data_IF_305391311420
#
_entry.id   IF_305391311420
#
_cell.length_a   1.000
_cell.length_b   1.000
_cell.length_c   1.000
_cell.angle_alpha   90.00
_cell.angle_beta   90.00
_cell.angle_gamma   90.00
#
_symmetry.space_group_name_H-M   'P 1'
#
loop_
_entity.id
_entity.type
_entity.pdbx_description
1 polymer ?
#
# COMPACT_ATOMS: atom_id res chain seq x y z
N UNK A 1 -10.41 21.07 -31.52
CA UNK A 1 -10.55 21.16 -29.83
C UNK A 1 -9.70 19.72 -29.97
N UNK A 2 -8.39 19.63 -29.67
CA UNK A 2 -7.91 18.66 -29.25
C UNK A 2 -7.57 18.32 -28.21
N UNK A 3 -8.01 17.06 -27.40
CA UNK A 3 -7.87 16.44 -26.44
C UNK A 3 -6.40 16.28 -26.65
N UNK A 4 -5.67 16.70 -24.95
CA UNK A 4 -4.27 16.48 -24.40
C UNK A 4 -4.34 14.90 -24.62
N UNK A 5 -3.28 14.37 -25.07
CA UNK A 5 -3.27 12.77 -25.40
C UNK A 5 -2.62 12.33 -23.70
N UNK A 6 -3.20 11.73 -22.94
CA UNK A 6 -3.15 11.31 -21.80
C UNK A 6 -2.58 9.91 -21.50
N UNK A 7 -1.54 9.68 -21.35
CA UNK A 7 -0.88 8.15 -20.94
C UNK A 7 -2.03 7.91 -19.76
N UNK A 8 -2.74 7.02 -20.24
CA UNK A 8 -3.39 5.74 -19.28
C UNK A 8 -2.62 4.90 -19.20
N UNK A 9 -2.03 5.06 -17.59
CA UNK A 9 -1.51 3.82 -17.23
C UNK A 9 -2.25 2.95 -16.56
N UNK A 10 -2.61 1.91 -16.93
CA UNK A 10 -3.67 0.66 -16.34
C UNK A 10 -2.42 -0.43 -16.11
N UNK A 11 -2.21 -0.36 -14.26
CA UNK A 11 -1.63 -0.80 -13.95
C UNK A 11 -2.37 -2.77 -14.24
N UNK A 12 -2.29 -3.05 -15.33
CA UNK A 12 -2.58 -4.66 -15.11
C UNK A 12 -1.86 -5.25 -14.25
N UNK A 13 -2.40 -5.79 -12.79
CA UNK A 13 -2.06 -6.57 -12.04
C UNK A 13 -2.14 -7.42 -12.86
N UNK A 14 -1.48 -8.57 -13.10
CA UNK A 14 -1.83 -9.82 -13.73
C UNK A 14 -2.68 -10.42 -12.51
N UNK A 15 -3.94 -10.54 -13.08
CA UNK A 15 -4.74 -11.53 -12.68
C UNK A 15 -4.74 -12.74 -12.81
N UNK A 16 -3.94 -13.50 -12.68
CA UNK A 16 -3.62 -14.90 -13.38
C UNK A 16 -5.73 -15.20 -11.79
N UNK A 17 -6.79 -15.55 -12.82
CA UNK A 17 -7.78 -16.41 -12.01
C UNK A 17 -7.41 -17.57 -12.25
N UNK A 18 -6.80 -18.05 -11.12
CA UNK A 18 -6.46 -18.79 -10.07
C UNK A 18 -7.26 -18.63 -8.65
N UNK A 19 -8.35 -19.09 -8.53
CA UNK A 19 -8.57 -18.71 -7.05
C UNK A 19 -7.63 -18.62 -6.51
N UNK A 20 -7.60 -16.86 -5.95
CA UNK A 20 -6.41 -16.43 -4.76
C UNK A 20 -7.34 -17.46 -3.30
N UNK A 21 -7.06 -18.53 -3.47
CA UNK A 21 -7.01 -19.09 -1.66
C UNK A 21 -5.88 -17.69 -1.13
N UNK A 22 -6.73 -17.26 -0.30
CA UNK A 22 -6.24 -16.57 0.70
C UNK A 22 -4.62 -17.31 1.09
N UNK A 23 -3.22 -16.42 1.50
CA UNK A 23 -2.60 -17.26 1.89
C UNK A 23 -2.61 -18.27 2.94
N UNK A 24 -2.52 -19.17 3.15
CA UNK A 24 -2.86 -20.13 4.37
C UNK A 24 -2.11 -18.95 5.40
N UNK A 25 -3.08 -19.41 6.82
CA UNK A 25 -2.25 -18.04 7.90
C UNK A 25 -0.55 -18.68 8.05
N UNK A 26 0.09 -17.57 8.35
CA UNK A 26 1.64 -17.69 8.13
C UNK A 26 2.17 -18.98 9.18
N UNK A 27 2.49 -20.38 8.51
CA UNK A 27 3.21 -21.25 9.48
C UNK A 27 4.43 -20.48 10.32
N UNK A 28 4.67 -20.49 11.52
CA UNK A 28 5.64 -20.24 11.88
C UNK A 28 6.51 -21.33 11.65
N UNK A 29 8.11 -20.66 11.42
CA UNK A 29 8.98 -21.52 10.45
C UNK A 29 9.41 -22.37 11.38
N UNK A 30 10.05 -23.63 11.27
CA UNK A 30 10.76 -24.38 12.10
C UNK A 30 11.92 -23.52 13.44
N UNK A 31 11.91 -23.89 14.18
CA UNK A 31 13.08 -23.39 15.25
C UNK A 31 13.84 -24.69 14.42
N UNK A 32 15.24 -23.64 13.43
CA UNK A 32 16.22 -24.33 13.29
C UNK A 32 16.92 -23.70 14.57
N UNK A 33 17.32 -24.82 15.57
CA UNK A 33 18.34 -24.34 16.56
C UNK A 33 19.40 -24.67 16.50
N UNK A 34 20.14 -23.74 15.54
CA UNK A 34 21.86 -23.87 15.25
C UNK A 34 22.57 -24.10 16.92
N UNK A 35 23.72 -24.17 16.70
CA UNK A 35 24.29 -24.44 17.74
C UNK A 35 25.06 -22.66 18.32
N UNK A 36 24.78 -22.50 18.83
CA UNK A 36 25.22 -21.26 19.29
C UNK A 36 24.18 -19.78 18.67
N UNK A 37 23.35 -20.03 18.87
CA UNK A 37 22.39 -18.86 18.43
C UNK A 37 22.19 -17.81 19.85
N UNK A 38 22.44 -16.99 19.77
CA UNK A 38 22.69 -16.06 20.53
C UNK A 38 21.25 -15.03 19.85
N UNK A 39 19.98 -15.64 20.38
CA UNK A 39 18.41 -14.55 20.13
C UNK A 39 18.55 -13.48 19.88
N UNK A 40 18.76 -12.34 19.12
CA UNK A 40 18.65 -11.19 19.18
C UNK A 40 17.60 -10.80 18.71
N UNK A 41 17.28 -9.72 20.12
CA UNK A 41 16.55 -9.08 20.53
C UNK A 41 15.18 -8.63 19.22
N UNK A 42 14.20 -9.19 19.16
CA UNK A 42 13.51 -8.75 18.09
C UNK A 42 12.66 -7.45 18.47
N UNK A 43 12.64 -6.47 17.91
CA UNK A 43 12.06 -5.32 17.92
C UNK A 43 10.88 -5.31 16.84
N UNK A 44 9.63 -4.28 16.71
CA UNK A 44 8.83 -3.61 16.08
C UNK A 44 8.81 -2.33 15.61
N UNK A 45 9.56 -1.66 14.71
CA UNK A 45 9.10 -0.12 14.32
C UNK A 45 7.90 0.37 14.06
N UNK A 46 7.72 1.09 15.26
CA UNK A 46 6.16 1.20 14.84
C UNK A 46 6.18 3.07 14.24
N UNK A 47 5.63 3.40 13.24
CA UNK A 47 5.78 5.05 13.20
C UNK A 47 4.61 5.45 13.48
N UNK A 48 4.68 6.80 14.69
CA UNK A 48 3.73 7.40 15.40
C UNK A 48 3.44 9.03 14.70
N UNK A 49 2.42 9.06 14.01
CA UNK A 49 1.90 10.05 13.90
C UNK A 49 2.03 11.43 14.89
N UNK A 50 2.62 12.60 14.79
CA UNK A 50 2.23 14.09 15.65
C UNK A 50 1.19 14.42 15.41
N UNK A 51 0.81 15.82 16.21
CA UNK A 51 -0.24 16.32 15.74
C UNK A 51 0.17 17.39 14.12
N UNK A 52 -0.79 17.66 13.74
CA UNK A 52 -0.71 18.21 12.23
C UNK A 52 -0.88 19.83 12.37
N UNK A 53 0.00 20.30 11.79
CA UNK A 53 0.26 22.01 12.45
C UNK A 53 0.18 22.55 10.95
N UNK A 54 -0.48 23.62 9.89
CA UNK A 54 -1.15 24.34 9.01
C UNK A 54 -0.77 25.53 9.36
N UNK A 55 -0.43 26.77 8.20
CA UNK A 55 0.07 28.27 8.56
C UNK A 55 -1.59 28.88 9.15
N UNK A 56 -2.96 28.37 9.49
CA UNK A 56 -3.91 28.81 9.86
C UNK A 56 -4.17 27.76 11.23
N UNK A 57 -3.05 27.10 11.67
CA UNK A 57 -3.15 26.61 13.36
C UNK A 57 -3.09 24.59 13.04
N UNK A 58 -3.24 24.02 14.55
CA UNK A 58 -3.26 22.71 14.20
C UNK A 58 -4.72 21.86 13.81
N UNK A 59 -4.39 21.15 12.96
CA UNK A 59 -5.46 20.17 12.83
C UNK A 59 -6.32 18.60 12.87
N UNK A 60 -7.05 18.79 13.67
CA UNK A 60 -6.87 17.15 14.12
C UNK A 60 -7.98 16.34 12.91
N UNK A 61 -6.90 15.27 12.50
CA UNK A 61 -7.65 14.35 11.71
C UNK A 61 -8.51 12.97 12.37
N UNK A 62 -9.31 12.42 11.37
CA UNK A 62 -9.85 11.08 12.08
C UNK A 62 -9.72 10.21 10.83
N UNK A 63 -8.95 8.80 10.64
CA UNK A 63 -8.01 8.73 11.86
C UNK A 63 -6.55 9.45 10.66
N UNK A 64 -5.49 9.60 10.79
CA UNK A 64 -3.92 9.73 10.38
C UNK A 64 -3.30 8.88 10.71
N UNK A 65 -3.45 7.59 9.17
CA UNK A 65 -3.04 6.59 8.73
C UNK A 65 -1.93 6.30 8.95
N UNK A 66 -0.75 5.31 9.60
CA UNK A 66 0.44 5.07 9.97
C UNK A 66 1.02 4.16 8.26
N UNK A 67 2.40 4.43 8.38
CA UNK A 67 3.10 3.13 7.67
C UNK A 67 3.00 1.74 8.16
N UNK A 68 2.91 0.60 7.17
CA UNK A 68 2.95 -0.66 7.55
C UNK A 68 4.43 -1.03 8.88
N UNK A 69 4.00 -1.56 9.58
CA UNK A 69 5.15 -1.47 10.81
C UNK A 69 6.31 -2.87 9.95
N UNK A 70 7.75 -2.79 10.44
CA UNK A 70 8.86 -3.32 10.12
C UNK A 70 9.52 -3.86 11.46
N UNK A 71 10.06 -4.91 11.20
CA UNK A 71 11.16 -5.83 12.42
C UNK A 71 12.03 -5.31 12.20
N UNK A 72 13.14 -5.29 13.54
CA UNK A 72 14.56 -4.79 13.10
C UNK A 72 15.13 -6.25 14.54
N UNK A 73 16.13 -6.83 13.29
CA UNK A 73 17.00 -7.68 13.99
C UNK A 73 18.29 -6.91 14.02
N UNK A 74 18.49 -6.51 15.31
CA UNK A 74 20.20 -5.66 15.91
C UNK A 74 20.11 -5.62 17.21
N UNK A 75 21.11 -6.09 17.61
CA UNK A 75 21.66 -6.40 18.89
C UNK A 75 21.93 -5.01 19.77
N UNK A 76 22.10 -4.25 18.70
CA UNK A 76 22.58 -2.38 19.08
C UNK A 76 21.07 -1.59 18.47
N UNK A 77 20.18 -1.11 19.02
CA UNK A 77 19.35 -0.14 18.18
C UNK A 77 19.90 1.19 17.65
N UNK A 78 20.06 1.04 16.35
CA UNK A 78 20.82 2.81 16.03
C UNK A 78 19.42 3.48 16.12
N UNK A 79 19.70 4.65 16.63
CA UNK A 79 18.24 5.39 16.44
C UNK A 79 17.71 5.40 15.24
N UNK A 80 16.16 5.85 15.13
CA UNK A 80 15.96 5.97 13.86
C UNK A 80 15.45 7.46 14.00
N UNK A 81 15.72 8.66 13.12
CA UNK A 81 15.35 9.61 13.13
C UNK A 81 14.00 9.81 12.80
N UNK A 82 13.21 10.76 13.50
CA UNK A 82 11.82 11.08 13.44
C UNK A 82 11.91 12.07 11.45
N UNK A 83 10.82 11.70 10.59
CA UNK A 83 10.51 12.19 9.67
C UNK A 83 9.00 12.99 9.68
N UNK A 84 9.60 14.29 9.19
CA UNK A 84 8.65 15.63 8.89
C UNK A 84 8.12 15.21 7.26
N UNK A 85 7.07 15.62 7.05
CA UNK A 85 6.57 15.41 5.40
C UNK A 85 5.73 16.73 5.97
N UNK A 86 5.70 17.87 5.07
CA UNK A 86 4.99 19.18 4.26
C UNK A 86 3.91 18.30 3.51
N UNK A 87 2.89 18.99 3.51
CA UNK A 87 1.98 18.87 2.23
C UNK A 87 0.96 19.92 2.33
N UNK A 88 -0.29 20.08 1.72
CA UNK A 88 -1.18 20.68 1.68
C UNK A 88 -3.01 19.63 2.00
N UNK A 89 -3.79 20.60 2.20
CA UNK A 89 -5.33 20.00 2.66
C UNK A 89 -5.65 20.54 1.58
N UNK A 90 -6.89 19.99 0.68
CA UNK A 90 -7.45 19.91 -0.28
C UNK A 90 -9.15 20.38 0.20
N UNK A 91 -9.91 21.07 -0.13
CA UNK A 91 -11.10 21.52 0.08
C UNK A 91 -12.16 19.95 0.14
N UNK A 92 -11.70 19.13 -0.08
CA UNK A 92 -12.29 17.89 -0.02
C UNK A 92 -11.75 16.82 1.38
N UNK A 93 -10.54 17.84 2.03
CA UNK A 93 -10.13 17.13 3.42
C UNK A 93 -8.83 15.73 2.68
N UNK A 94 -8.40 16.10 1.17
CA UNK A 94 -7.37 14.88 1.06
C UNK A 94 -5.82 15.92 0.88
N UNK A 95 -5.14 15.65 1.64
CA UNK A 95 -3.44 15.71 1.65
C UNK A 95 -3.03 15.47 0.50
N UNK A 96 -2.29 16.59 -0.29
CA UNK A 96 -2.25 16.86 -1.50
C UNK A 96 -0.37 17.35 -1.06
N UNK A 97 0.58 17.20 -2.50
CA UNK A 97 2.03 17.85 -2.46
C UNK A 97 2.62 17.31 -1.14
N UNK A 98 2.32 16.03 -1.23
CA UNK A 98 2.91 15.55 -0.10
C UNK A 98 4.33 15.46 -0.27
N UNK A 99 5.45 15.93 0.35
CA UNK A 99 7.09 15.72 0.65
C UNK A 99 7.16 16.10 1.70
N UNK A 100 8.48 14.90 1.78
CA UNK A 100 9.99 15.15 2.98
C UNK A 100 10.21 16.33 3.38
N UNK A 101 10.30 16.97 4.10
CA UNK A 101 11.17 18.04 4.84
C UNK A 101 12.84 17.54 4.53
N UNK A 102 13.38 16.47 4.67
CA UNK A 102 14.12 15.84 4.40
C UNK A 102 14.06 14.92 3.36
N UNK A 103 14.95 15.38 1.92
CA UNK A 103 14.36 14.52 1.14
C UNK A 103 15.47 13.06 1.11
N UNK A 104 16.47 12.67 1.53
CA UNK A 104 17.16 11.46 1.80
C UNK A 104 17.55 11.79 3.79
N UNK A 105 16.31 10.58 3.80
CA UNK A 105 16.71 9.46 5.23
C UNK A 105 16.89 8.44 5.51
N UNK A 106 17.93 7.86 5.32
CA UNK A 106 18.16 6.82 6.06
C UNK A 106 17.43 5.78 6.87
N UNK A 107 16.66 4.77 6.03
CA UNK A 107 15.73 4.12 7.09
C UNK A 107 13.84 4.46 7.24
N UNK A 108 13.86 5.93 6.38
CA UNK A 108 12.38 6.09 5.88
C UNK A 108 11.67 4.75 5.41
N UNK A 109 10.42 4.40 6.17
CA UNK A 109 9.34 3.90 5.76
C UNK A 109 8.69 3.97 4.36
N UNK A 110 8.96 3.20 2.83
CA UNK A 110 8.88 3.83 1.45
C UNK A 110 7.29 3.78 2.02
N UNK A 111 6.57 3.70 2.68
CA UNK A 111 4.99 4.09 2.90
C UNK A 111 4.68 4.93 3.64
N UNK A 112 5.65 5.76 3.91
CA UNK A 112 5.26 6.53 4.87
C UNK A 112 4.11 8.04 4.34
N UNK A 113 5.11 8.18 3.01
CA UNK A 113 3.73 9.35 2.03
C UNK A 113 2.91 8.44 2.03
N UNK A 114 2.60 7.36 0.85
CA UNK A 114 1.46 6.72 1.14
C UNK A 114 0.66 6.70 2.31
N UNK A 115 1.06 6.14 3.30
CA UNK A 115 -0.21 6.32 4.56
C UNK A 115 -0.31 7.93 4.88
N UNK A 116 0.07 8.98 4.78
CA UNK A 116 -0.52 10.29 4.81
C UNK A 116 -1.24 10.29 4.24
N UNK A 117 -1.04 10.05 1.89
CA UNK A 117 -2.10 10.21 1.09
C UNK A 117 -3.52 9.18 1.72
N UNK A 118 -3.30 8.32 2.62
CA UNK A 118 -4.61 7.85 2.68
C UNK A 118 -5.33 8.17 3.58
N UNK A 119 -4.56 9.13 4.68
CA UNK A 119 -5.38 10.15 5.35
C UNK A 119 -6.73 10.91 4.94
N UNK A 120 -7.71 11.15 6.14
CA UNK A 120 -8.48 12.46 5.67
C UNK A 120 -8.45 13.57 6.81
N UNK A 121 -9.17 14.59 6.56
CA UNK A 121 -8.74 15.86 7.21
C UNK A 121 -10.70 16.43 6.92
N UNK A 122 -10.57 17.30 7.73
CA UNK A 122 -12.17 17.77 7.79
C UNK A 122 -11.77 18.74 6.48
N UNK A 123 -13.12 18.53 5.54
CA UNK A 123 -13.12 19.63 4.64
C UNK A 123 -13.05 20.85 4.47
N UNK A 124 -11.89 21.26 3.96
CA UNK A 124 -11.47 22.48 4.26
C UNK A 124 -10.01 22.67 3.66
N UNK A 125 -10.17 23.65 2.66
CA UNK A 125 -8.70 24.26 2.31
C UNK A 125 -7.49 24.69 2.83
N UNK A 126 -6.44 24.09 3.44
CA UNK A 126 -5.23 24.43 4.24
C UNK A 126 -4.14 24.31 3.35
N UNK A 127 -3.20 25.37 3.98
CA UNK A 127 -1.56 25.65 3.54
C UNK A 127 -0.68 25.04 4.22
N UNK A 128 0.77 25.05 3.71
CA UNK A 128 1.85 24.74 4.71
C UNK A 128 1.71 24.14 5.86
N UNK A 129 0.84 22.98 5.72
CA UNK A 129 0.58 22.03 6.79
C UNK A 129 1.92 21.04 6.96
N UNK A 130 2.49 20.64 8.27
CA UNK A 130 3.24 19.83 8.52
C UNK A 130 2.94 18.44 9.21
N UNK A 131 3.36 17.21 9.40
CA UNK A 131 3.32 16.53 10.23
C UNK A 131 4.70 15.60 10.26
N UNK A 132 4.95 14.90 11.76
CA UNK A 132 6.25 14.54 11.81
C UNK A 132 5.71 13.30 12.64
N UNK A 133 6.46 11.79 11.97
CA UNK A 133 6.19 10.46 12.17
C UNK A 133 7.38 10.02 13.15
N UNK A 134 7.51 9.93 14.45
CA UNK A 134 8.17 9.28 15.46
C UNK A 134 7.89 8.20 15.05
N UNK A 135 9.30 7.13 14.93
CA UNK A 135 9.52 6.15 15.13
C UNK A 135 9.84 5.39 16.81
N UNK A 136 8.80 4.40 16.65
CA UNK A 136 8.46 3.87 18.13
C UNK A 136 9.18 2.49 18.19
N UNK A 137 10.28 2.39 18.38
CA UNK A 137 11.27 0.60 18.84
C UNK A 137 10.30 -0.11 20.05
N UNK A 138 9.65 -1.11 20.02
CA UNK A 138 9.17 -1.53 20.75
C UNK A 138 9.54 -3.29 20.71
N UNK A 139 9.72 -3.94 22.03
CA UNK A 139 9.86 -5.36 22.08
C UNK A 139 8.99 -5.90 22.08
N UNK A 140 8.59 -7.14 20.90
CA UNK A 140 7.59 -7.62 20.91
C UNK A 140 6.92 -8.44 21.55
N UNK A 141 7.33 -8.97 22.83
CA UNK A 141 6.12 -8.82 23.95
C UNK A 141 5.40 -7.74 24.42
N UNK A 142 5.97 -7.05 24.20
CA UNK A 142 4.98 -5.11 24.43
C UNK A 142 4.50 -4.60 23.33
N UNK A 143 4.75 -5.35 21.96
CA UNK A 143 3.64 -4.81 20.67
C UNK A 143 2.32 -4.68 20.66
N UNK A 144 1.37 -3.82 21.17
CA UNK A 144 -0.38 -4.02 20.67
C UNK A 144 -0.04 -4.87 19.59
N UNK A 145 -1.45 -6.12 20.11
CA UNK A 145 -2.00 -7.29 19.22
C UNK A 145 -2.33 -7.04 17.84
N UNK A 146 -2.51 -5.95 17.79
CA UNK A 146 -3.43 -5.02 16.61
C UNK A 146 -2.09 -4.77 15.68
N UNK A 147 -0.99 -4.62 15.79
CA UNK A 147 0.05 -4.08 15.45
C UNK A 147 0.86 -5.57 15.15
N UNK A 148 1.12 -6.43 15.69
CA UNK A 148 1.52 -8.08 15.48
C UNK A 148 0.53 -8.60 14.12
N UNK A 149 -0.88 -8.61 14.62
CA UNK A 149 -1.57 -9.11 13.54
C UNK A 149 -1.41 -8.64 11.95
N UNK A 150 -1.43 -7.15 12.06
CA UNK A 150 -1.34 -6.58 10.76
C UNK A 150 0.12 -6.51 10.27
N UNK A 151 1.20 -7.14 11.23
CA UNK A 151 2.51 -6.96 10.08
C UNK A 151 2.16 -8.44 9.73
N UNK A 152 1.55 -9.48 10.31
CA UNK A 152 1.22 -11.13 9.80
C UNK A 152 0.87 -10.98 8.09
N UNK A 153 -0.15 -10.36 7.96
CA UNK A 153 -1.00 -10.01 7.35
C UNK A 153 0.07 -9.48 5.96
N UNK A 154 1.33 -8.46 6.03
CA UNK A 154 1.83 -7.73 5.06
C UNK A 154 3.41 -7.70 5.56
N UNK A 155 4.00 -8.70 5.61
CA UNK A 155 5.28 -8.67 6.49
C UNK A 155 6.11 -7.69 5.38
N UNK A 156 6.72 -6.99 6.18
CA UNK A 156 7.73 -5.85 5.21
C UNK A 156 9.10 -6.75 5.25
N UNK A 157 9.38 -7.08 6.92
CA UNK A 157 11.01 -7.02 7.05
C UNK A 157 11.45 -9.17 7.49
N UNK A 158 10.62 -9.71 6.55
CA UNK A 158 10.75 -10.89 7.74
C UNK A 158 9.77 -11.48 8.51
N UNK A 159 9.55 -12.80 8.99
CA UNK A 159 8.69 -13.15 9.46
C UNK A 159 8.71 -12.57 10.56
N UNK A 160 7.23 -12.93 11.60
CA UNK A 160 7.26 -12.66 12.98
C UNK A 160 7.31 -13.81 13.63
N UNK A 161 8.47 -13.44 14.36
CA UNK A 161 9.07 -14.79 15.21
C UNK A 161 8.01 -14.80 16.41
N UNK A 162 8.28 -16.03 16.64
CA UNK A 162 7.42 -16.97 17.68
C UNK A 162 7.06 -16.42 18.91
N UNK A 163 7.09 -15.51 19.54
CA UNK A 163 7.69 -14.57 20.66
C UNK A 163 6.02 -13.62 20.49
N UNK A 164 5.63 -13.18 18.93
CA UNK A 164 4.76 -12.38 18.58
C UNK A 164 3.39 -13.45 18.17
N UNK A 165 4.05 -14.76 17.90
CA UNK A 165 2.82 -15.33 17.27
C UNK A 165 1.91 -15.92 18.84
N UNK A 166 2.52 -15.85 19.80
CA UNK A 166 2.11 -16.49 20.95
C UNK A 166 1.03 -15.79 21.75
N UNK A 167 1.68 -14.19 21.17
CA UNK A 167 0.44 -13.54 21.66
C UNK A 167 -0.27 -13.38 21.08
N UNK A 168 -0.42 -13.04 19.49
CA UNK A 168 -1.71 -13.26 18.54
C UNK A 168 -2.27 -14.35 19.04
N UNK A 169 -2.26 -15.94 19.41
CA UNK A 169 -3.32 -16.94 19.61
C UNK A 169 -3.33 -16.99 21.56
N UNK A 170 -4.58 -16.80 21.40
CA UNK A 170 -5.28 -16.92 22.78
C UNK A 170 -4.58 -18.31 23.38
N UNK A 171 -4.59 -18.42 24.52
CA UNK A 171 -4.27 -20.17 25.01
C UNK A 171 -5.23 -20.88 24.82
N UNK A 172 -4.69 -21.97 24.32
CA UNK A 172 -5.42 -23.39 24.01
C UNK A 172 -4.40 -24.37 22.89
N UNK A 173 -5.49 -25.42 22.53
CA UNK A 173 -4.11 -26.60 21.64
C UNK A 173 -4.95 -26.36 20.47
N UNK A 174 -4.54 -25.15 19.67
CA UNK A 174 -4.90 -24.91 18.38
C UNK A 174 -3.31 -25.37 18.03
N UNK A 175 -2.25 -24.83 18.70
CA UNK A 175 -0.26 -24.96 17.96
C UNK A 175 -0.42 -26.12 18.38
N UNK A 176 -0.53 -26.94 18.87
CA UNK A 176 -0.06 -28.55 19.49
C UNK A 176 -0.39 -29.44 18.01
N UNK A 177 1.11 -30.21 17.57
CA UNK A 177 0.78 -31.06 16.97
C UNK A 177 -0.53 -32.67 16.92
N UNK A 178 -0.83 -33.16 16.22
CA UNK A 178 -0.74 -32.60 14.52
C UNK A 178 -1.69 -31.09 15.01
N UNK A 179 -1.15 -30.33 13.97
CA UNK A 179 -2.57 -28.88 13.71
C UNK A 179 -2.93 -29.10 12.99
N UNK A 180 -4.93 -28.39 13.57
CA UNK A 180 -5.48 -28.76 12.81
C UNK A 180 -5.52 -28.19 11.45
N UNK A 181 -5.74 -28.87 10.02
CA UNK A 181 -5.76 -28.33 8.88
C UNK A 181 -7.06 -27.86 8.38
N UNK A 182 -7.28 -26.71 7.71
CA UNK A 182 -8.91 -26.90 6.31
C UNK A 182 -9.30 -27.43 5.73
N UNK A 183 -9.76 -28.17 5.89
CA UNK A 183 -10.70 -29.63 5.02
C UNK A 183 -11.67 -28.50 3.93
N UNK A 184 -12.57 -27.57 4.83
CA UNK A 184 -13.11 -26.76 3.94
C UNK A 184 -12.57 -25.09 4.45
N UNK A 185 -11.86 -24.20 3.49
CA UNK A 185 -12.17 -22.89 4.20
C UNK A 185 -13.05 -21.97 3.64
N UNK A 186 -14.08 -21.27 3.98
CA UNK A 186 -14.78 -20.50 3.56
C UNK A 186 -14.93 -19.17 3.80
N UNK A 187 -14.52 -18.36 2.29
CA UNK A 187 -13.98 -16.92 2.65
C UNK A 187 -15.08 -16.12 2.67
N UNK A 188 -15.21 -14.59 2.96
CA UNK A 188 -16.42 -13.54 3.06
C UNK A 188 -16.67 -13.21 1.67
N UNK A 189 -17.60 -13.17 1.02
CA UNK A 189 -17.86 -11.98 0.00
C UNK A 189 -17.55 -10.70 -0.04
N UNK A 190 -16.35 -11.12 -0.50
CA UNK A 190 -15.73 -9.33 -0.57
C UNK A 190 -16.36 -8.57 -1.36
N UNK A 191 -16.81 -8.83 -2.43
CA UNK A 191 -17.18 -7.95 -3.12
C UNK A 191 -18.54 -7.18 -2.80
N UNK A 192 -19.36 -8.08 -1.38
CA UNK A 192 -19.98 -7.74 -0.81
C UNK A 192 -19.77 -6.50 0.29
N UNK A 193 -18.92 -6.49 0.86
CA UNK A 193 -17.43 -6.04 1.77
C UNK A 193 -17.52 -4.88 1.65
N UNK A 194 -18.23 -3.63 1.54
CA UNK A 194 -17.23 -2.57 1.80
C UNK A 194 -15.86 -2.18 2.69
N UNK A 195 -14.79 -1.84 1.40
CA UNK A 195 -13.58 -1.43 2.11
C UNK A 195 -13.20 0.27 2.10
N UNK A 196 -12.22 0.32 3.29
CA UNK A 196 -11.86 1.74 3.70
C UNK A 196 -10.80 2.11 2.89
N UNK A 197 -11.26 3.11 2.00
CA UNK A 197 -9.70 3.88 0.97
C UNK A 197 -8.66 3.79 1.08
N UNK A 198 -7.43 3.35 0.68
CA UNK A 198 -6.57 3.50 1.30
C UNK A 198 -5.82 2.64 2.56
N UNK A 199 -7.03 1.66 2.63
CA UNK A 199 -6.24 1.01 4.01
C UNK A 199 -6.82 -0.26 3.87
N UNK A 200 -5.92 -1.39 4.08
CA UNK A 200 -5.88 -2.95 4.22
C UNK A 200 -6.56 -2.98 5.14
N UNK A 201 -8.47 -3.52 5.01
CA UNK A 201 -9.56 -3.97 6.51
C UNK A 201 -8.93 -5.03 6.53
N UNK A 202 -9.40 -6.22 7.95
CA UNK A 202 -9.05 -7.11 8.36
C UNK A 202 -9.51 -7.23 9.75
N UNK A 203 -9.57 -8.56 9.69
CA UNK A 203 -10.63 -9.12 10.80
C UNK A 203 -10.04 -10.23 11.67
N UNK A 204 -9.48 -10.55 12.50
CA UNK A 204 -8.62 -11.63 13.53
C UNK A 204 -10.22 -12.55 14.12
N UNK A 205 -10.15 -13.50 13.70
CA UNK A 205 -11.46 -14.44 14.08
C UNK A 205 -10.78 -15.57 15.41
N UNK A 206 -11.34 -15.60 16.29
CA UNK A 206 -10.94 -16.37 17.40
C UNK A 206 -12.05 -17.52 16.85
N UNK A 207 -11.83 -18.68 17.29
CA UNK A 207 -12.68 -20.04 17.64
C UNK A 207 -12.27 -21.26 17.91
N UNK A 208 -12.86 -22.04 18.51
CA UNK A 208 -12.55 -23.31 18.76
C UNK A 208 -12.86 -24.54 17.74
N UNK A 209 -12.40 -25.74 17.89
CA UNK A 209 -13.40 -26.65 16.76
C UNK A 209 -13.98 -28.03 17.45
N UNK A 210 -14.85 -28.24 17.67
CA UNK A 210 -15.52 -29.15 18.08
C UNK A 210 -14.72 -31.34 17.55
N UNK A 211 -15.65 -32.04 18.16
CA UNK A 211 -14.82 -32.98 18.00
C UNK A 211 -15.25 -33.50 16.08
N UNK A 212 -15.83 -33.12 15.70
CA UNK A 212 -16.14 -33.07 14.31
C UNK A 212 -15.25 -31.89 13.61
N UNK A 213 -14.35 -30.93 13.60
CA UNK A 213 -14.01 -30.50 13.31
C UNK A 213 -14.47 -28.90 12.67
N UNK A 214 -16.01 -29.05 13.45
CA UNK A 214 -17.02 -27.34 12.99
C UNK A 214 -16.29 -26.46 14.29
N UNK A 215 -16.28 -25.19 13.74
CA UNK A 215 -15.85 -24.18 14.52
C UNK A 215 -17.30 -23.90 15.23
N UNK A 216 -16.92 -23.42 16.44
CA UNK A 216 -17.54 -23.19 17.34
C UNK A 216 -17.23 -22.40 18.71
N UNK A 217 -17.96 -21.45 19.45
CA UNK A 217 -17.47 -20.40 19.92
C UNK A 217 -16.91 -19.02 19.26
N UNK A 218 -17.33 -18.71 17.90
CA UNK A 218 -16.58 -17.66 16.93
C UNK A 218 -16.87 -16.84 17.15
N UNK A 219 -15.83 -15.77 16.83
CA UNK A 219 -15.87 -14.30 17.41
C UNK A 219 -15.02 -13.50 17.15
N UNK A 220 -15.46 -12.49 16.37
CA UNK A 220 -13.88 -11.45 15.55
C UNK A 220 -13.66 -10.68 17.50
N UNK A 221 -12.10 -11.04 17.73
CA UNK A 221 -11.16 -10.64 18.81
C UNK A 221 -10.84 -8.95 18.92
N UNK A 222 -10.09 -8.89 17.47
CA UNK A 222 -9.27 -7.95 16.57
C UNK A 222 -9.45 -7.60 15.02
N UNK A 223 -9.47 -5.90 15.08
CA UNK A 223 -9.46 -5.62 13.55
C UNK A 223 -9.49 -4.49 13.65
N UNK A 224 -9.64 -3.59 12.02
CA UNK A 224 -9.45 -2.42 11.64
C UNK A 224 -10.86 -1.79 11.91
N UNK A 225 -11.74 -2.31 12.65
CA UNK A 225 -13.04 -1.38 13.26
C UNK A 225 -14.10 -2.03 11.59
N UNK A 226 -13.55 -2.72 10.53
CA UNK A 226 -15.11 -2.72 9.67
C UNK A 226 -15.74 -3.99 10.02
N UNK A 227 -17.30 -3.65 10.68
CA UNK A 227 -18.16 -4.26 10.93
C UNK A 227 -18.75 -5.13 10.18
N UNK A 228 -18.41 -4.85 9.19
CA UNK A 228 -19.27 -5.56 7.73
C UNK A 228 -18.14 -6.71 7.25
N UNK A 229 -16.83 -6.51 7.38
CA UNK A 229 -15.87 -7.67 7.64
C UNK A 229 -16.21 -8.50 8.70
N UNK A 230 -16.24 -8.09 10.23
CA UNK A 230 -15.86 -8.88 11.09
C UNK A 230 -16.85 -9.72 10.98
N UNK A 231 -18.69 -9.26 10.63
CA UNK A 231 -19.87 -10.25 10.09
C UNK A 231 -19.11 -11.14 9.28
N UNK A 232 -19.17 -10.96 8.09
CA UNK A 232 -18.81 -11.47 6.93
C UNK A 232 -17.46 -12.74 7.79
N UNK A 233 -16.83 -12.47 8.17
CA UNK A 233 -15.41 -13.19 9.01
C UNK A 233 -15.78 -14.22 9.38
N UNK A 234 -16.97 -13.90 10.66
CA UNK A 234 -17.59 -14.78 11.48
C UNK A 234 -18.56 -15.85 10.81
N UNK A 235 -18.80 -15.28 9.95
CA UNK A 235 -20.02 -16.36 8.71
C UNK A 235 -19.19 -17.38 8.25
N UNK A 236 -18.19 -16.83 7.58
CA UNK A 236 -17.24 -17.54 6.99
C UNK A 236 -16.60 -18.51 7.81
N UNK A 237 -15.95 -18.63 8.78
CA UNK A 237 -15.55 -18.75 9.65
C UNK A 237 -16.26 -20.20 10.17
N UNK A 238 -17.90 -19.93 10.53
CA UNK A 238 -18.64 -21.19 10.77
C UNK A 238 -18.97 -22.05 9.74
N UNK A 239 -18.75 -21.71 8.56
CA UNK A 239 -19.12 -22.65 7.22
C UNK A 239 -18.07 -23.32 7.15
N UNK A 240 -16.87 -22.63 7.64
CA UNK A 240 -15.53 -23.79 7.46
C UNK A 240 -15.44 -24.97 8.21
N UNK A 241 -14.62 -25.80 7.81
CA UNK A 241 -14.24 -27.12 8.40
C UNK A 241 -13.00 -27.49 8.40
N UNK A 242 -12.37 -27.75 9.60
CA UNK A 242 -11.10 -28.64 9.98
C UNK A 242 -11.09 -30.06 9.88
N UNK A 243 -9.36 -30.43 10.00
CA UNK A 243 -8.96 -31.87 10.45
C UNK A 243 -8.74 -31.78 12.26
N UNK A 244 -8.50 -32.73 12.35
CA UNK A 244 -7.56 -33.06 14.06
C UNK A 244 -8.41 -32.76 15.43
N UNK A 245 -10.19 -33.08 15.00
CA UNK A 245 -11.45 -33.01 16.49
C UNK A 245 -11.35 -31.86 16.85
N UNK A 246 -11.09 -31.87 18.08
CA UNK A 246 -11.50 -30.92 19.15
C UNK A 246 -10.63 -30.00 19.48
N UNK A 247 -10.50 -28.69 19.58
CA UNK A 247 -9.40 -27.92 20.08
C UNK A 247 -9.90 -26.86 20.20
N UNK A 248 -9.12 -25.75 21.21
CA UNK A 248 -9.39 -24.40 21.17
C UNK A 248 -8.06 -23.46 21.38
N UNK A 249 -8.47 -22.50 21.09
CA UNK A 249 -7.65 -21.12 21.25
C UNK A 249 -7.22 -20.91 19.67
N UNK A 250 -8.14 -21.16 18.58
CA UNK A 250 -7.55 -21.41 17.37
C UNK A 250 -7.81 -19.74 16.84
N UNK A 251 -7.10 -19.26 15.97
CA UNK A 251 -7.68 -17.78 14.94
C UNK A 251 -7.00 -17.93 13.73
N UNK A 252 -7.72 -17.10 13.29
CA UNK A 252 -7.81 -16.92 11.49
C UNK A 252 -8.34 -15.12 11.27
N UNK A 253 -7.18 -14.48 10.46
CA UNK A 253 -6.85 -13.57 10.65
C UNK A 253 -7.66 -13.39 8.75
N UNK A 254 -9.11 -12.81 8.58
CA UNK A 254 -9.50 -12.69 7.42
C UNK A 254 -9.23 -11.04 6.55
N UNK A 255 -8.44 -11.07 5.87
CA UNK A 255 -8.47 -9.33 5.34
C UNK A 255 -8.95 -9.06 3.81
N UNK A 256 -9.14 -7.80 3.24
CA UNK A 256 -9.43 -7.51 2.29
C UNK A 256 -8.62 -6.38 1.75
N UNK A 257 -8.64 -6.16 0.26
CA UNK A 257 -7.54 -5.18 -0.23
C UNK A 257 -8.44 -4.16 0.23
N UNK A 258 -7.41 -2.82 -0.06
CA UNK A 258 -7.74 -1.26 -0.07
C UNK A 258 -9.01 -0.79 -1.07
N UNK A 259 -10.17 -0.47 -0.43
CA UNK A 259 -10.55 0.12 -1.85
C UNK A 259 -9.56 1.21 -1.92
N UNK A 260 -9.82 1.77 -4.02
CA UNK A 260 -9.47 2.87 -4.47
C UNK A 260 -9.30 4.39 -3.65
N UNK A 261 -8.37 4.69 -3.77
CA UNK A 261 -8.16 6.22 -3.27
C UNK A 261 -8.29 6.84 -4.94
N UNK A 262 -8.93 7.18 -5.38
CA UNK A 262 -8.86 7.91 -7.07
C UNK A 262 -8.25 9.13 -7.39
N UNK A 263 -7.15 8.65 -8.17
CA UNK A 263 -6.07 10.77 -8.19
C UNK A 263 -6.65 11.31 -8.05
N UNK A 264 -6.57 12.67 -7.71
CA UNK A 264 -7.00 14.03 -7.49
C UNK A 264 -7.01 14.75 -8.58
N UNK A 265 -8.36 15.37 -8.86
CA UNK A 265 -8.26 16.12 -10.28
C UNK A 265 -6.91 16.61 -10.66
N UNK A 266 -6.42 16.91 -12.00
CA UNK A 266 -5.56 17.49 -12.63
C UNK A 266 -6.25 18.96 -12.57
N UNK A 267 -5.16 20.42 -12.10
CA UNK A 267 -5.37 21.25 -12.41
C UNK A 267 -5.80 21.73 -14.36
N UNK A 268 -6.29 23.05 -14.25
CA UNK A 268 -6.69 22.68 -15.56
C UNK A 268 -5.42 24.08 -16.34
N UNK A 269 -4.44 23.69 -17.26
CA UNK A 269 -3.41 24.32 -17.97
C UNK A 269 -1.98 24.11 -17.58
N UNK A 270 -2.35 23.21 -16.24
CA UNK A 270 -0.59 22.92 -16.09
C UNK A 270 -0.21 21.70 -16.97
N UNK A 271 0.76 21.17 -17.58
CA UNK A 271 1.41 20.71 -18.68
C UNK A 271 0.89 21.31 -20.13
N UNK A 272 0.73 22.72 -20.34
CA UNK A 272 0.06 22.71 -21.76
C UNK A 272 1.59 22.24 -22.51
N UNK A 273 0.83 21.82 -24.07
CA UNK A 273 2.19 21.99 -25.04
C UNK A 273 2.83 22.96 -25.61
N UNK A 274 4.39 22.82 -25.59
CA UNK A 274 5.01 23.81 -26.47
C UNK A 274 4.72 23.71 -27.75
N UNK A 275 4.45 24.97 -28.49
CA UNK A 275 5.03 25.32 -29.92
C UNK A 275 5.72 24.26 -30.54
N UNK A 276 6.99 23.69 -29.87
CA UNK A 276 8.12 23.19 -30.45
C UNK A 276 7.48 21.04 -30.33
N UNK A 277 6.82 21.09 -29.81
CA UNK A 277 6.60 19.98 -29.26
C UNK A 277 4.83 19.78 -29.73
N UNK A 278 4.70 19.38 -30.64
CA UNK A 278 2.75 19.06 -31.05
C UNK A 278 2.25 17.83 -30.27
N UNK A 279 0.77 18.11 -30.48
CA UNK A 279 0.42 16.67 -29.67
C UNK A 279 0.77 15.60 -30.99
N UNK A 280 0.36 14.56 -30.22
CA UNK A 280 1.21 13.19 -30.62
C UNK A 280 2.52 12.98 -30.37
N UNK A 281 2.68 11.80 -29.86
CA UNK A 281 3.87 11.12 -29.86
C UNK A 281 4.09 9.91 -30.77
N UNK A 282 5.43 10.17 -31.68
CA UNK A 282 5.56 8.78 -32.25
C UNK A 282 6.41 8.60 -31.75
N UNK A 283 5.95 7.18 -31.10
CA UNK A 283 7.19 6.33 -30.20
C UNK A 283 7.92 5.52 -30.49
N UNK A 284 9.53 5.43 -30.70
CA UNK A 284 10.02 4.01 -31.54
C UNK A 284 10.05 3.32 -30.71
N UNK A 285 10.20 3.36 -29.03
CA UNK A 285 10.07 2.37 -27.83
C UNK A 285 8.97 3.31 -26.26
N UNK A 286 7.88 2.89 -26.64
CA UNK A 286 6.99 3.76 -25.95
C UNK A 286 7.01 3.42 -24.45
N UNK A 287 7.26 4.90 -23.57
CA UNK A 287 6.94 4.19 -21.95
C UNK A 287 5.84 3.27 -21.45
N UNK A 288 7.10 2.46 -20.62
CA UNK A 288 6.31 0.92 -19.72
C UNK A 288 6.00 1.72 -18.66
N UNK A 289 4.68 1.79 -18.35
CA UNK A 289 4.22 2.15 -17.04
C UNK A 289 4.74 1.39 -15.89
N UNK A 290 5.12 1.45 -14.95
CA UNK A 290 5.69 1.30 -13.60
C UNK A 290 5.09 1.78 -12.45
N UNK A 291 3.70 1.36 -11.77
CA UNK A 291 3.17 1.77 -10.81
C UNK A 291 4.28 1.78 -9.41
N UNK A 292 4.18 2.70 -8.48
CA UNK A 292 5.03 3.28 -7.42
C UNK A 292 4.09 1.93 -6.61
N UNK A 293 5.10 0.59 -6.41
CA UNK A 293 4.51 -0.28 -5.49
C UNK A 293 4.34 0.10 -4.16
N UNK A 294 4.75 1.02 -3.01
CA UNK A 294 3.87 1.15 -1.71
C UNK A 294 2.70 2.01 -1.91
N UNK A 295 2.11 2.90 -3.24
CA UNK A 295 0.82 3.49 -3.67
C UNK A 295 -0.06 2.13 -3.99
N UNK A 296 0.58 1.36 -4.67
CA UNK A 296 -0.43 0.02 -5.59
C UNK A 296 -0.99 -0.69 -4.45
N UNK A 297 0.04 -1.09 -2.96
CA UNK A 297 -0.70 -1.89 -2.29
C UNK A 297 -1.65 -1.11 -1.33
N UNK A 298 -1.67 -0.11 -1.26
CA UNK A 298 -3.06 1.27 -0.80
C UNK A 298 -3.96 1.78 -1.25
N UNK A 299 -3.74 1.37 -2.71
CA UNK A 299 -4.78 1.26 -3.64
C UNK A 299 -5.11 3.07 -3.84
N UNK A 300 -3.73 3.42 -4.03
CA UNK A 300 -3.72 5.11 -3.84
C UNK A 300 -3.28 5.49 -5.27
N UNK A 301 -3.90 6.28 -6.11
CA UNK A 301 -3.74 6.41 -7.58
C UNK A 301 -2.98 8.38 -7.36
N UNK A 302 -2.71 8.53 -8.45
CA UNK A 302 -1.90 9.79 -8.44
C UNK A 302 -1.76 10.21 -9.83
N UNK A 303 -1.03 11.28 -10.26
CA UNK A 303 -0.30 11.59 -11.35
C UNK A 303 0.54 12.49 -11.61
N UNK A 304 1.53 12.37 -12.74
CA UNK A 304 2.81 13.69 -12.35
C UNK A 304 2.58 14.21 -13.68
N UNK A 305 3.10 15.60 -13.99
CA UNK A 305 3.10 16.18 -15.27
C UNK A 305 4.82 16.40 -15.56
N UNK A 306 5.41 15.95 -16.77
CA UNK A 306 6.73 15.89 -16.99
C UNK A 306 7.15 16.70 -18.05
N UNK A 307 8.14 17.58 -18.04
CA UNK A 307 8.52 18.45 -18.99
C UNK A 307 10.23 17.74 -19.62
N UNK A 308 10.15 17.98 -20.51
CA UNK A 308 11.31 17.09 -21.51
C UNK A 308 11.87 18.08 -22.53
N UNK A 309 12.95 17.58 -22.99
CA UNK A 309 13.50 17.74 -24.63
C UNK A 309 13.88 16.26 -25.16
N UNK A 310 13.88 16.40 -26.53
CA UNK A 310 14.09 15.69 -27.15
C UNK A 310 14.69 15.52 -28.27
N UNK A 311 16.10 14.71 -28.22
CA UNK A 311 16.95 14.85 -29.62
C UNK A 311 17.05 14.68 -30.85
N UNK A 312 17.33 14.95 -31.42
CA UNK A 312 16.94 14.47 -33.07
C UNK A 312 16.73 12.95 -33.23
N UNK A 313 17.74 12.42 -32.27
CA UNK A 313 17.82 11.12 -32.72
C UNK A 313 16.92 10.27 -31.90
N UNK A 314 16.04 11.37 -31.15
CA UNK A 314 14.99 10.58 -30.20
C UNK A 314 14.57 10.19 -29.30
N UNK A 315 16.06 10.85 -28.33
CA UNK A 315 16.27 10.37 -27.02
C UNK A 315 15.26 11.33 -26.00
N UNK A 316 15.15 10.88 -24.79
CA UNK A 316 14.76 12.40 -23.70
C UNK A 316 15.48 12.70 -23.13
N UNK A 317 15.45 13.73 -23.23
CA UNK A 317 16.73 14.78 -22.41
C UNK A 317 15.69 15.36 -21.35
N UNK A 318 16.86 16.08 -20.05
CA UNK A 318 16.49 17.11 -19.42
C UNK A 318 15.14 16.68 -18.47
N UNK A 319 14.35 15.61 -18.47
CA UNK A 319 13.05 15.26 -17.85
C UNK A 319 13.10 15.78 -16.60
N UNK A 320 12.38 16.83 -16.14
CA UNK A 320 11.67 17.66 -14.96
C UNK A 320 10.49 17.44 -14.62
N UNK A 321 10.14 17.04 -13.26
CA UNK A 321 8.79 17.27 -12.76
C UNK A 321 8.51 18.55 -12.96
N UNK A 322 6.75 18.76 -13.62
CA UNK A 322 6.39 20.16 -13.52
C UNK A 322 5.17 19.96 -11.92
N UNK A 323 4.72 19.10 -11.97
CA UNK A 323 3.97 18.97 -10.65
C UNK A 323 3.19 17.71 -10.81
N UNK A 324 3.21 17.04 -9.39
CA UNK A 324 2.44 15.57 -8.91
C UNK A 324 1.83 15.44 -7.88
N UNK A 325 0.60 14.65 -8.00
CA UNK A 325 -0.26 14.82 -6.66
C UNK A 325 -0.30 12.98 -6.55
N UNK A 326 -1.04 12.56 -5.58
CA UNK A 326 -0.84 13.10 -4.34
C UNK A 326 -0.03 13.35 -3.95
N UNK A 327 1.22 13.21 -3.89
CA UNK A 327 2.72 13.09 -3.40
C UNK A 327 3.89 13.26 -4.85
N UNK A 328 5.14 13.98 -4.64
CA UNK A 328 6.28 14.00 -5.28
C UNK A 328 6.59 12.76 -5.73
N UNK A 329 6.26 11.52 -5.15
CA UNK A 329 6.58 9.77 -5.66
C UNK A 329 6.13 9.81 -7.31
N UNK A 330 5.43 10.13 -6.99
CA UNK A 330 4.43 9.85 -8.53
C UNK A 330 5.34 10.77 -9.45
N UNK A 331 5.79 11.60 -9.38
CA UNK A 331 6.72 12.55 -10.64
C UNK A 331 8.34 11.77 -10.54
N UNK A 332 8.68 11.39 -9.60
CA UNK A 332 10.07 10.88 -9.66
C UNK A 332 10.20 9.47 -10.69
N UNK A 333 8.52 8.77 -10.44
CA UNK A 333 8.66 7.87 -10.96
C UNK A 333 8.04 7.98 -12.36
N UNK A 334 6.95 8.80 -12.59
CA UNK A 334 7.43 9.36 -14.39
C UNK A 334 8.48 9.61 -14.90
N UNK A 335 9.23 10.53 -14.08
CA UNK A 335 10.53 11.01 -15.03
C UNK A 335 11.08 9.21 -15.13
N UNK A 336 11.39 8.35 -14.29
CA UNK A 336 11.96 7.24 -14.57
C UNK A 336 11.35 6.23 -16.08
N UNK A 337 10.10 6.26 -15.98
CA UNK A 337 9.27 5.67 -17.22
C UNK A 337 9.76 6.68 -18.13
N UNK A 338 9.98 7.99 -18.42
CA UNK A 338 10.15 8.54 -19.77
C UNK A 338 11.65 8.84 -20.02
N UNK A 339 12.60 8.63 -19.07
CA UNK A 339 13.96 7.67 -19.46
C UNK A 339 13.91 6.47 -20.15
N UNK A 340 13.17 5.98 -19.78
CA UNK A 340 12.95 4.30 -20.58
C UNK A 340 12.53 4.62 -21.84
N UNK A 341 11.83 5.49 -22.71
CA UNK A 341 11.31 5.92 -23.75
C UNK A 341 12.22 6.44 -24.88
N UNK A 342 11.67 6.21 -25.95
CA UNK A 342 12.53 6.82 -26.89
C UNK A 342 11.12 7.09 -28.05
N UNK A 343 11.29 8.21 -28.85
CA UNK A 343 10.53 8.61 -29.94
C UNK A 343 11.47 8.34 -31.03
N UNK A 344 10.87 8.34 -32.13
CA UNK A 344 10.94 8.09 -33.06
C UNK A 344 12.54 9.22 -33.98
N UNK A 345 13.40 9.16 -34.63
CA UNK A 345 14.20 10.28 -34.95
C UNK A 345 13.59 11.15 -35.70
N UNK A 346 13.74 12.20 -35.94
CA UNK A 346 13.54 13.85 -36.33
C UNK A 346 14.59 14.38 -36.78
N UNK A 347 14.33 15.02 -37.69
CA UNK A 347 15.25 16.11 -38.32
C UNK A 347 15.50 17.32 -37.72
N UNK A 348 14.71 17.68 -36.50
CA UNK A 348 15.24 18.37 -35.47
C UNK A 348 14.97 18.03 -34.02
N UNK A 349 15.53 18.71 -33.06
CA UNK A 349 15.43 18.17 -31.39
C UNK A 349 14.11 19.32 -30.96
N UNK A 350 13.17 18.30 -29.95
CA UNK A 350 11.82 19.47 -30.02
C UNK A 350 12.45 19.76 -27.96
N UNK A 351 12.09 20.84 -27.76
CA UNK A 351 12.06 21.80 -26.24
C UNK A 351 11.26 21.72 -25.74
N UNK A 352 10.91 21.55 -24.55
CA UNK A 352 9.88 22.07 -23.65
C UNK A 352 8.90 20.98 -23.82
N UNK A 353 8.76 20.02 -24.18
CA UNK A 353 7.65 19.09 -24.73
C UNK A 353 6.82 18.50 -23.14
N UNK A 354 5.66 18.40 -22.88
CA UNK A 354 5.34 17.95 -21.29
C UNK A 354 4.36 16.45 -21.88
N UNK A 355 4.28 16.25 -20.82
CA UNK A 355 3.59 14.70 -21.18
C UNK A 355 3.05 14.46 -19.25
N UNK A 356 1.64 14.15 -19.26
CA UNK A 356 1.29 13.69 -18.15
C UNK A 356 0.85 11.95 -18.05
N UNK A 357 1.26 11.32 -16.88
CA UNK A 357 1.45 10.21 -16.82
C UNK A 357 0.42 10.45 -15.43
N UNK A 358 -0.65 9.80 -15.97
CA UNK A 358 -1.92 8.76 -14.81
C UNK A 358 -1.20 7.41 -14.40
N UNK A 359 -1.15 7.47 -12.93
CA UNK A 359 -0.87 6.24 -12.31
C UNK A 359 -2.30 5.67 -11.78
N UNK A 360 -3.43 4.92 -12.76
CA UNK A 360 -5.03 4.60 -12.56
C UNK A 360 -4.76 2.74 -12.28
N UNK A 361 -5.42 2.35 -11.58
CA UNK A 361 -5.75 0.94 -11.11
C UNK A 361 -6.97 0.62 -12.01
N UNK A 362 -7.01 -0.42 -12.91
CA UNK A 362 -8.31 -1.00 -13.50
C UNK A 362 -8.73 -1.52 -12.28
N UNK A 363 -10.33 -1.23 -12.72
CA UNK A 363 -11.33 -1.79 -11.74
C UNK A 363 -11.21 -3.41 -11.38
N UNK A 364 -11.65 -3.61 -10.12
CA UNK A 364 -11.39 -4.90 -9.83
C UNK A 364 -11.84 -5.94 -10.47
N UNK A 365 -13.05 -5.61 -11.24
CA UNK A 365 -14.12 -6.35 -12.39
C UNK A 365 -13.73 -5.81 -13.80
N UNK A 366 -12.75 -5.52 -14.17
CA UNK A 366 -12.16 -5.04 -15.88
C UNK A 366 -11.11 -6.41 -16.23
N UNK A 367 -11.98 -6.90 -17.28
CA UNK A 367 -11.02 -8.37 -17.83
C UNK A 367 -9.57 -8.05 -18.14
N UNK A 368 -8.39 -8.94 -17.94
CA UNK A 368 -7.51 -8.66 -18.15
C UNK A 368 -7.02 -7.75 -19.03
N UNK A 369 -6.00 -7.21 -18.94
CA UNK A 369 -6.15 -5.86 -20.62
C UNK A 369 -5.19 -7.09 -21.43
N UNK A 370 -5.80 -6.85 -22.74
CA UNK A 370 -5.15 -7.87 -24.23
C UNK A 370 -3.85 -6.81 -23.91
N UNK A 371 -3.11 -7.83 -24.09
CA UNK A 371 -1.27 -7.37 -24.40
C UNK A 371 -1.41 -6.42 -25.61
N UNK A 372 -2.34 -6.85 -26.66
CA UNK A 372 -2.83 -5.95 -28.08
C UNK A 372 -3.25 -4.42 -27.69
N UNK A 373 -4.35 -4.13 -26.72
CA UNK A 373 -4.47 -3.10 -26.10
C UNK A 373 -3.54 -2.17 -25.57
N UNK A 374 -2.50 -2.71 -25.21
CA UNK A 374 -1.31 -1.54 -24.86
C UNK A 374 -0.85 -0.75 -25.68
N UNK A 375 -1.16 -1.60 -27.12
CA UNK A 375 -0.64 -0.61 -28.27
C UNK A 375 -1.39 0.08 -28.69
N UNK A 376 -2.85 0.23 -28.26
CA UNK A 376 -3.96 0.98 -29.16
C UNK A 376 -4.12 2.70 -27.97
N UNK A 377 -3.06 2.81 -26.69
CA UNK A 377 -3.48 4.00 -25.94
C UNK A 377 -2.51 5.03 -26.37
N UNK A 378 -1.36 4.66 -27.75
CA UNK A 378 -1.09 5.45 -27.77
C UNK A 378 -1.17 6.68 -29.04
#
# INVERSE_FOLDING_TARGET
MSNPVAIVAVAASGLFLGQVTPPAPPVPPPIVEGPGNVTLPSTMVRWMPGAVQCADGPVTADPIRRPGNTLRYTAIPAPLQPATLRFRIAEDGRPLSIEPVVPIQLYRPDDLMPALAASRFPARARTDCSITYTPMQTPLAEVPVADLVSYTINPRSGRLPRIGWDRIRPAGTCADAPRPAALVRVMPDFPKVAGTPGVQDWSLVAYDTDARGKPVNVRAIEGTGNRALDDAAIRAMRASRFSGGARTGCVYPYWRAPDTLPAPPVPAGIGAPSPTCPDGRDWEKPPTLAFPEPYGRRRVEGWAVVRYDVAPWGEIGNPTVVAAEPTADFGRQAVQILRGARLKPSAQGRSGCTDRVKFVMAPADAPPADPDDAARFY
#
